data_IF_575805942048
#
_entry.id   IF_575805942048
#
_cell.length_a   1.000
_cell.length_b   1.000
_cell.length_c   1.000
_cell.angle_alpha   90.00
_cell.angle_beta   90.00
_cell.angle_gamma   90.00
#
_symmetry.space_group_name_H-M   'P 1'
#
loop_
_entity.id
_entity.type
_entity.pdbx_description
1 polymer ?
#
# COMPACT_ATOMS: atom_id res chain seq x y z
N UNK A 1 -19.47 36.89 -1.42
CA UNK A 1 -19.06 35.38 -1.63
C UNK A 1 -17.96 35.14 -1.79
N UNK A 2 -17.82 34.29 -0.66
CA UNK A 2 -16.08 33.77 -0.53
C UNK A 2 -15.88 32.08 -1.11
N UNK A 3 -14.66 32.00 -1.88
CA UNK A 3 -15.05 30.67 -2.62
C UNK A 3 -14.52 29.94 -1.80
N UNK A 4 -15.34 29.05 -1.69
CA UNK A 4 -15.33 27.61 -0.63
C UNK A 4 -13.71 27.48 -0.98
N UNK A 5 -12.70 26.87 0.10
CA UNK A 5 -11.77 26.48 0.01
C UNK A 5 -11.94 25.00 -0.28
N UNK A 6 -12.22 24.14 -0.95
CA UNK A 6 -12.76 22.58 -1.05
C UNK A 6 -11.51 22.27 -0.23
N UNK A 7 -11.97 21.69 1.37
CA UNK A 7 -11.21 20.80 2.09
C UNK A 7 -10.48 19.75 0.80
N UNK A 8 -9.39 19.72 0.76
CA UNK A 8 -8.81 18.85 0.21
C UNK A 8 -9.35 17.46 0.89
N UNK A 9 -10.06 16.89 0.78
CA UNK A 9 -10.48 15.46 1.10
C UNK A 9 -8.95 14.56 1.21
N UNK A 10 -8.44 14.38 2.47
CA UNK A 10 -7.52 13.42 2.37
C UNK A 10 -7.54 12.35 2.30
N UNK A 11 -8.39 11.28 1.54
CA UNK A 11 -9.16 10.22 0.79
C UNK A 11 -8.26 10.31 -0.50
N UNK A 12 -7.45 10.43 -0.80
CA UNK A 12 -6.85 10.17 -1.86
C UNK A 12 -6.00 8.59 -1.98
N UNK A 13 -7.06 8.07 -2.89
CA UNK A 13 -6.67 6.43 -3.36
C UNK A 13 -5.05 6.58 -2.77
N UNK A 14 -4.89 5.79 -2.11
CA UNK A 14 -3.20 5.68 -1.79
C UNK A 14 -2.55 5.14 -2.74
N UNK A 15 -1.62 6.27 -3.40
CA UNK A 15 -0.90 5.99 -4.66
C UNK A 15 0.42 5.18 -4.47
N UNK A 16 0.04 4.11 -5.45
CA UNK A 16 1.57 3.54 -5.47
C UNK A 16 2.95 3.69 -4.69
N UNK A 17 3.04 5.28 -4.61
CA UNK A 17 4.55 6.08 -4.41
C UNK A 17 4.43 6.00 -2.52
N UNK A 18 2.90 5.57 -2.12
CA UNK A 18 2.83 5.69 -0.74
C UNK A 18 3.01 4.47 -0.09
N UNK A 19 2.82 3.07 -0.55
CA UNK A 19 2.70 2.07 -0.21
C UNK A 19 4.53 2.11 -0.72
N UNK A 20 5.34 2.32 -1.26
CA UNK A 20 6.51 1.94 -1.56
C UNK A 20 7.12 2.93 0.13
N UNK A 21 6.80 4.22 -0.04
CA UNK A 21 7.34 4.90 1.43
C UNK A 21 7.10 4.23 2.46
N UNK A 22 6.02 3.61 2.81
CA UNK A 22 5.36 2.45 3.73
C UNK A 22 6.82 1.39 4.10
N UNK A 23 6.78 0.80 2.90
CA UNK A 23 7.62 -0.54 3.24
C UNK A 23 8.93 -0.13 3.24
N UNK A 24 9.45 1.46 3.07
CA UNK A 24 10.86 1.81 3.02
C UNK A 24 10.77 1.95 4.51
N UNK A 25 9.85 2.97 5.00
CA UNK A 25 9.56 3.12 6.38
C UNK A 25 9.99 2.06 7.33
N UNK A 26 9.34 1.18 7.05
CA UNK A 26 8.75 -0.32 7.77
C UNK A 26 10.21 -0.85 7.80
N UNK A 27 10.94 -0.93 6.62
CA UNK A 27 12.50 -1.75 6.49
C UNK A 27 13.53 -0.67 7.35
N UNK A 28 13.48 0.37 7.24
CA UNK A 28 13.75 1.28 8.16
C UNK A 28 13.81 1.31 9.63
N UNK A 29 12.39 0.87 9.97
CA UNK A 29 12.73 0.71 11.66
C UNK A 29 12.58 -0.50 11.69
N UNK A 30 12.69 -1.50 10.69
CA UNK A 30 13.34 -2.98 11.23
C UNK A 30 14.85 -2.52 11.09
N UNK A 31 15.77 -2.13 10.36
CA UNK A 31 16.55 -1.72 10.41
C UNK A 31 17.19 -1.44 11.75
N UNK A 32 16.62 -0.20 12.38
CA UNK A 32 17.26 0.47 13.54
C UNK A 32 16.41 -0.39 14.72
N UNK A 33 15.60 -1.12 14.59
CA UNK A 33 15.19 -1.95 15.77
C UNK A 33 16.78 -3.41 15.97
N UNK A 34 17.16 -3.56 14.50
CA UNK A 34 17.64 -4.86 14.48
C UNK A 34 19.18 -4.21 14.87
N UNK A 35 19.73 -2.96 14.77
CA UNK A 35 20.62 -2.09 15.29
C UNK A 35 21.05 -1.95 16.62
N UNK A 36 19.58 -1.63 16.71
CA UNK A 36 19.65 -1.22 18.25
C UNK A 36 19.56 -2.76 19.44
N UNK A 37 19.65 -3.44 18.90
CA UNK A 37 19.58 -5.06 19.26
C UNK A 37 21.11 -5.89 19.62
N UNK A 38 21.82 -5.14 17.97
CA UNK A 38 22.77 -5.77 18.00
C UNK A 38 23.82 -5.26 18.91
N UNK A 39 23.91 -3.66 19.33
CA UNK A 39 24.63 -2.71 20.19
C UNK A 39 24.07 -3.29 21.34
N UNK A 40 23.37 -3.75 21.74
CA UNK A 40 22.55 -4.33 23.10
C UNK A 40 23.60 -6.06 23.37
N UNK A 41 24.00 -6.55 22.29
CA UNK A 41 24.97 -7.40 22.75
C UNK A 41 25.97 -6.84 23.08
N UNK A 42 26.47 -6.16 22.24
CA UNK A 42 28.08 -5.52 22.54
C UNK A 42 28.43 -4.95 23.71
N UNK A 43 27.73 -4.24 24.13
CA UNK A 43 27.79 -3.68 25.46
C UNK A 43 28.22 -4.14 26.74
N UNK A 44 28.82 -5.26 26.51
CA UNK A 44 29.65 -6.09 27.44
C UNK A 44 30.20 -7.32 27.46
N UNK A 45 30.80 -7.39 26.01
CA UNK A 45 31.55 -7.98 25.07
C UNK A 45 33.25 -7.73 25.05
N UNK A 46 33.89 -8.58 25.28
CA UNK A 46 35.18 -8.27 24.50
C UNK A 46 35.01 -8.10 23.04
N UNK A 47 36.03 -6.92 22.92
CA UNK A 47 36.23 -6.10 21.37
C UNK A 47 36.98 -7.86 20.37
N UNK A 48 37.49 -8.44 21.26
CA UNK A 48 38.42 -9.55 20.44
C UNK A 48 37.98 -10.57 20.50
N UNK A 49 36.17 -10.82 20.79
CA UNK A 49 35.14 -12.34 20.36
C UNK A 49 34.13 -11.65 19.71
N UNK A 50 33.83 -10.74 19.33
CA UNK A 50 32.92 -10.05 18.36
C UNK A 50 33.09 -10.34 16.76
N UNK A 51 32.75 -11.47 16.53
CA UNK A 51 32.87 -12.38 15.07
C UNK A 51 32.25 -11.62 13.95
N UNK A 52 31.30 -11.03 14.34
CA UNK A 52 30.28 -9.81 13.34
C UNK A 52 29.97 -8.83 13.62
N UNK A 53 30.36 -8.44 12.42
CA UNK A 53 29.95 -6.74 12.21
C UNK A 53 28.34 -6.45 12.60
N UNK A 54 28.09 -5.33 13.61
CA UNK A 54 26.35 -5.08 13.79
C UNK A 54 25.75 -5.08 13.15
N UNK A 55 26.65 -3.99 12.02
CA UNK A 55 25.33 -3.90 10.47
C UNK A 55 25.32 -5.01 9.44
N UNK A 56 26.05 -6.33 9.77
CA UNK A 56 25.41 -7.28 9.05
C UNK A 56 23.85 -8.04 9.68
N UNK A 57 23.82 -8.04 10.93
CA UNK A 57 22.92 -8.75 11.82
C UNK A 57 21.08 -6.99 11.35
N UNK A 58 21.39 -6.30 11.27
CA UNK A 58 20.63 -4.93 10.65
C UNK A 58 20.28 -4.78 9.22
N UNK A 59 21.08 -5.45 7.98
CA UNK A 59 20.58 -5.45 7.14
C UNK A 59 20.12 -7.02 6.78
N UNK A 60 20.61 -7.82 7.67
CA UNK A 60 19.50 -8.94 7.43
C UNK A 60 17.57 -8.87 7.58
N UNK A 61 17.62 -8.21 9.10
CA UNK A 61 16.18 -7.37 8.98
C UNK A 61 15.48 -6.96 8.14
N UNK A 62 16.33 -5.81 7.71
CA UNK A 62 15.92 -4.86 6.42
C UNK A 62 15.30 -5.61 5.46
N UNK A 63 16.78 -6.75 5.25
CA UNK A 63 15.94 -7.31 3.39
C UNK A 63 14.77 -8.09 3.38
N UNK A 64 15.06 -8.77 4.97
CA UNK A 64 13.55 -9.79 5.09
C UNK A 64 12.41 -9.25 4.97
N UNK A 65 12.09 -7.50 5.90
CA UNK A 65 11.29 -7.00 5.62
C UNK A 65 10.80 -6.34 4.07
N UNK A 66 11.77 -5.38 4.00
CA UNK A 66 11.69 -4.68 2.58
C UNK A 66 11.49 -5.59 1.34
N UNK A 67 11.89 -6.62 1.13
CA UNK A 67 11.77 -7.09 -0.13
C UNK A 67 10.49 -7.95 -0.15
N UNK A 68 9.95 -8.64 1.00
CA UNK A 68 8.39 -9.39 0.79
C UNK A 68 7.39 -8.14 0.43
N UNK A 69 7.58 -6.76 1.18
CA UNK A 69 6.40 -5.80 1.48
C UNK A 69 6.96 -5.27 0.07
N UNK A 70 7.64 -5.54 -0.46
CA UNK A 70 8.31 -4.27 -2.20
C UNK A 70 7.21 -5.44 -2.88
N UNK A 71 7.36 -7.18 -3.40
CA UNK A 71 6.71 -7.87 -3.57
C UNK A 71 5.00 -7.60 -3.79
N UNK A 72 4.75 -7.91 -2.91
CA UNK A 72 3.42 -7.38 -2.16
C UNK A 72 2.93 -6.42 -2.88
N UNK A 73 3.52 -5.16 -2.32
CA UNK A 73 3.50 -4.09 -2.83
C UNK A 73 2.51 -3.57 -4.69
N UNK A 74 3.96 -4.25 -5.75
CA UNK A 74 4.03 -4.86 -6.75
C UNK A 74 2.64 -5.35 -7.27
N UNK A 75 2.70 -6.65 -6.76
CA UNK A 75 1.36 -7.41 -6.63
C UNK A 75 -0.04 -6.82 -6.31
N UNK A 76 0.03 -6.10 -5.04
CA UNK A 76 -1.18 -5.46 -4.70
C UNK A 76 -2.06 -4.35 -5.80
N UNK A 77 -0.77 -3.71 -6.32
CA UNK A 77 -1.16 -2.35 -7.40
C UNK A 77 -1.66 -3.00 -8.88
N UNK A 78 -1.20 -4.08 -9.08
CA UNK A 78 -1.79 -4.72 -10.20
C UNK A 78 -3.12 -5.34 -10.21
N UNK A 79 -3.55 -6.06 -8.71
CA UNK A 79 -4.63 -6.52 -8.94
C UNK A 79 -5.91 -5.87 -8.24
N UNK A 80 -5.33 -5.06 -7.29
CA UNK A 80 -6.20 -4.06 -6.62
C UNK A 80 -7.60 -3.36 -7.77
N UNK A 81 -7.05 -3.17 -8.59
CA UNK A 81 -8.03 -2.27 -9.83
C UNK A 81 -8.74 -3.22 -10.39
N UNK A 82 -8.24 -4.43 -10.90
CA UNK A 82 -9.81 -5.54 -10.96
C UNK A 82 -10.27 -6.31 -9.95
N UNK A 83 -10.10 -5.83 -8.76
CA UNK A 83 -11.50 -6.08 -7.29
C UNK A 83 -12.06 -5.06 -7.68
N UNK A 84 -11.64 -3.81 -7.64
CA UNK A 84 -12.30 -2.93 -7.61
C UNK A 84 -13.50 -2.42 -9.03
N UNK A 85 -13.12 -3.41 -10.31
CA UNK A 85 -13.64 -3.30 -10.93
C UNK A 85 -14.58 -4.34 -10.89
N UNK A 86 -14.77 -5.48 -10.68
CA UNK A 86 -15.15 -6.74 -10.14
C UNK A 86 -16.75 -5.89 -9.13
N UNK A 87 -15.85 -4.78 -8.13
CA UNK A 87 -17.18 -4.74 -7.10
C UNK A 87 -18.01 -3.81 -7.81
N UNK A 88 -17.68 -2.63 -8.82
CA UNK A 88 -18.51 -1.36 -8.90
C UNK A 88 -19.32 -2.72 -10.14
N UNK A 89 -18.60 -3.36 -11.17
CA UNK A 89 -19.40 -4.02 -11.89
C UNK A 89 -20.66 -4.77 -11.24
N UNK A 90 -20.32 -5.51 -9.72
CA UNK A 90 -21.77 -5.97 -9.21
C UNK A 90 -22.39 -5.06 -8.44
N UNK A 91 -22.27 -3.96 -8.42
CA UNK A 91 -22.87 -2.86 -7.87
C UNK A 91 -24.64 -2.22 -8.72
N UNK A 92 -25.67 -2.19 -8.08
CA UNK A 92 -26.56 -1.73 -8.74
C UNK A 92 -26.56 -0.64 -9.96
N UNK A 93 -25.85 0.03 -9.51
CA UNK A 93 -25.58 1.10 -10.79
C UNK A 93 -24.98 0.95 -11.90
N UNK A 94 -24.00 0.00 -11.73
CA UNK A 94 -23.60 -0.73 -12.88
C UNK A 94 -24.94 -1.84 -13.56
N UNK A 95 -26.01 -1.74 -13.86
CA UNK A 95 -27.40 -2.32 -14.08
C UNK A 95 -27.46 -1.45 -15.68
N UNK A 96 -27.06 -0.07 -15.35
CA UNK A 96 -27.40 1.18 -16.87
C UNK A 96 -26.68 0.59 -17.61
N UNK A 97 -25.23 0.33 -17.43
CA UNK A 97 -24.08 0.34 -18.28
C UNK A 97 -24.13 -0.75 -19.56
N UNK A 98 -23.84 0.38 -20.70
CA UNK A 98 -24.64 -0.47 -22.10
C UNK A 98 -24.01 -1.94 -22.44
N UNK A 99 -24.43 -2.69 -23.32
CA UNK A 99 -24.23 -4.11 -23.67
C UNK A 99 -22.97 -3.65 -24.06
N UNK A 100 -22.35 -3.10 -24.91
CA UNK A 100 -21.07 -2.76 -26.45
C UNK A 100 -20.19 -2.63 -25.28
N UNK A 101 -19.31 -3.96 -25.21
CA UNK A 101 -18.10 -3.66 -24.26
C UNK A 101 -17.15 -2.66 -24.36
N UNK A 102 -16.88 -2.08 -25.75
CA UNK A 102 -15.94 -0.35 -26.09
C UNK A 102 -17.12 0.94 -25.40
N UNK A 103 -18.25 0.61 -25.50
CA UNK A 103 -18.56 1.55 -24.98
C UNK A 103 -18.42 1.79 -23.26
N UNK A 104 -18.74 0.43 -22.83
CA UNK A 104 -18.92 0.11 -21.15
C UNK A 104 -17.41 0.46 -20.75
N UNK A 105 -16.61 0.08 -21.61
CA UNK A 105 -14.91 0.49 -21.01
C UNK A 105 -14.76 1.91 -20.87
N UNK A 106 -15.66 2.53 -21.42
CA UNK A 106 -15.09 3.87 -21.72
C UNK A 106 -15.75 4.20 -20.37
N UNK A 107 -16.93 4.25 -20.44
CA UNK A 107 -17.60 4.45 -19.05
C UNK A 107 -17.13 4.28 -17.92
N UNK A 108 -16.72 2.98 -17.84
CA UNK A 108 -15.81 2.82 -16.61
C UNK A 108 -14.61 3.70 -16.62
N UNK A 109 -13.89 3.64 -17.47
CA UNK A 109 -12.53 4.54 -17.58
C UNK A 109 -12.75 5.95 -17.26
N UNK A 110 -13.63 6.42 -17.41
CA UNK A 110 -14.20 8.14 -16.69
C UNK A 110 -14.43 8.33 -15.79
N UNK A 111 -15.43 7.14 -15.11
CA UNK A 111 -15.45 6.75 -13.73
C UNK A 111 -14.30 7.08 -12.99
N UNK A 112 -13.44 5.92 -13.08
CA UNK A 112 -12.52 5.49 -12.49
C UNK A 112 -12.01 6.90 -12.69
N UNK A 113 -11.38 7.34 -13.62
CA UNK A 113 -10.39 8.55 -13.77
C UNK A 113 -10.81 9.91 -12.81
N UNK A 114 -12.50 9.91 -12.64
CA UNK A 114 -12.62 11.18 -11.49
C UNK A 114 -12.82 10.81 -10.36
N UNK A 115 -13.05 9.08 -9.90
CA UNK A 115 -12.78 8.40 -8.83
C UNK A 115 -11.54 8.61 -8.10
N UNK A 116 -10.55 8.35 -8.76
CA UNK A 116 -9.49 8.73 -8.46
C UNK A 116 -8.45 10.03 -8.37
N UNK A 117 -9.45 11.15 -8.49
CA UNK A 117 -8.65 12.89 -9.20
C UNK A 117 -7.71 12.79 -9.94
N UNK A 118 -7.90 11.78 -10.90
CA UNK A 118 -7.62 12.10 -12.17
C UNK A 118 -7.68 13.69 -13.27
N UNK A 119 -9.12 13.41 -13.56
CA UNK A 119 -10.34 13.82 -13.98
C UNK A 119 -11.08 14.60 -12.78
N UNK A 120 -11.37 16.03 -13.57
CA UNK A 120 -11.90 16.81 -12.40
C UNK A 120 -13.53 16.95 -13.06
N UNK A 121 -14.36 16.60 -13.82
CA UNK A 121 -15.69 16.16 -14.60
C UNK A 121 -15.68 14.97 -15.25
N UNK A 122 -16.94 14.26 -15.31
CA UNK A 122 -17.79 13.61 -15.84
C UNK A 122 -18.50 14.28 -16.79
N UNK A 123 -18.35 13.45 -18.71
CA UNK A 123 -18.77 13.84 -19.18
C UNK A 123 -19.94 12.99 -19.86
N UNK A 124 -20.32 11.86 -19.30
CA UNK A 124 -21.26 10.91 -19.19
C UNK A 124 -22.07 10.60 -18.55
N UNK A 125 -23.41 11.07 -18.38
CA UNK A 125 -24.19 10.94 -17.08
C UNK A 125 -24.50 9.27 -16.44
N UNK A 126 -24.22 8.46 -17.28
CA UNK A 126 -23.67 6.90 -16.52
C UNK A 126 -22.76 6.68 -16.39
N UNK A 127 -21.65 7.41 -16.41
CA UNK A 127 -19.93 7.36 -15.61
C UNK A 127 -20.41 8.41 -14.37
N UNK A 128 -21.20 8.96 -14.16
CA UNK A 128 -21.48 9.88 -13.08
C UNK A 128 -22.06 9.15 -11.70
N UNK A 129 -22.88 7.84 -12.15
CA UNK A 129 -23.56 7.10 -10.87
C UNK A 129 -22.63 6.12 -10.87
N UNK A 130 -21.35 6.16 -11.30
CA UNK A 130 -20.52 5.26 -10.99
C UNK A 130 -19.65 5.76 -10.09
N UNK A 131 -19.11 6.87 -10.03
CA UNK A 131 -18.07 7.45 -9.44
C UNK A 131 -17.96 7.12 -8.02
N UNK A 132 -18.98 7.43 -7.53
CA UNK A 132 -19.24 6.99 -5.60
C UNK A 132 -19.16 5.45 -5.80
N UNK A 133 -19.32 4.34 -5.78
CA UNK A 133 -19.05 2.64 -6.10
C UNK A 133 -17.58 2.62 -6.67
N UNK A 134 -17.19 3.54 -7.29
CA UNK A 134 -15.95 3.81 -7.76
C UNK A 134 -14.70 3.73 -5.97
N UNK A 135 -15.15 5.07 -5.94
CA UNK A 135 -14.64 5.24 -4.53
C UNK A 135 -14.79 5.16 -3.49
N UNK A 136 -15.60 3.86 -3.10
CA UNK A 136 -16.15 3.35 -2.01
C UNK A 136 -15.03 1.86 -2.13
N UNK A 137 -15.49 1.33 -3.25
CA UNK A 137 -14.38 0.81 -3.81
C UNK A 137 -12.70 0.88 -3.39
N UNK A 138 -12.54 1.50 -4.20
CA UNK A 138 -10.94 2.13 -3.74
C UNK A 138 -10.42 2.08 -2.59
N UNK A 139 -11.23 3.19 -1.66
CA UNK A 139 -11.55 3.21 0.03
C UNK A 139 -10.82 2.01 0.54
N UNK A 140 -11.89 1.19 -0.04
CA UNK A 140 -11.91 -0.38 0.74
C UNK A 140 -10.86 -1.21 0.50
N UNK A 141 -10.65 -1.42 -0.55
CA UNK A 141 -9.30 -1.93 -0.96
C UNK A 141 -8.31 -1.68 -0.79
N UNK A 142 -7.84 -0.48 -0.49
CA UNK A 142 -6.59 0.74 -0.31
C UNK A 142 -6.56 0.42 1.26
N UNK A 143 -7.68 -0.17 1.89
CA UNK A 143 -7.59 0.19 3.43
C UNK A 143 -7.16 -1.86 3.76
N UNK A 144 -7.41 -2.58 2.94
CA UNK A 144 -6.89 -3.73 3.49
C UNK A 144 -5.68 -4.07 3.00
N UNK A 145 -5.23 -3.16 1.89
CA UNK A 145 -3.81 -3.54 1.53
C UNK A 145 -2.62 -3.05 2.34
N UNK A 146 -3.46 -1.73 2.78
CA UNK A 146 -2.54 -1.14 3.92
C UNK A 146 -2.10 -1.73 5.28
N UNK A 147 -3.50 -2.96 5.67
CA UNK A 147 -3.53 -3.63 6.96
C UNK A 147 -2.91 -4.75 6.30
N UNK A 148 -3.07 -5.71 5.49
CA UNK A 148 -2.26 -7.04 5.25
C UNK A 148 -0.38 -6.34 5.20
N UNK A 149 0.48 -5.50 4.45
CA UNK A 149 1.39 -5.10 4.36
C UNK A 149 1.51 -4.63 6.08
N UNK A 150 0.88 -3.97 6.72
CA UNK A 150 1.46 -3.60 8.36
C UNK A 150 1.63 -5.48 8.70
N UNK A 151 0.85 -6.04 8.83
CA UNK A 151 0.57 -7.07 9.29
C UNK A 151 1.63 -7.83 8.98
N UNK A 152 2.15 -8.05 7.78
CA UNK A 152 3.25 -8.38 6.78
C UNK A 152 4.70 -7.96 7.55
N UNK A 153 4.97 -6.88 7.60
CA UNK A 153 5.53 -6.26 8.50
C UNK A 153 5.95 -6.76 9.72
N UNK A 154 5.25 -6.41 10.35
CA UNK A 154 4.96 -6.87 12.09
C UNK A 154 5.51 -8.36 12.23
N UNK A 155 5.05 -9.38 11.57
CA UNK A 155 5.18 -10.57 11.71
C UNK A 155 6.52 -10.98 10.59
N UNK A 156 6.48 -10.16 9.87
CA UNK A 156 8.32 -10.80 9.31
C UNK A 156 9.06 -9.88 10.39
N UNK A 157 9.21 -8.83 11.25
CA UNK A 157 9.83 -7.83 11.49
C UNK A 157 9.94 -8.91 12.92
N UNK A 158 9.34 -9.26 13.22
CA UNK A 158 9.01 -10.45 14.56
C UNK A 158 9.96 -11.48 14.44
N UNK A 159 9.88 -12.26 13.42
CA UNK A 159 10.40 -13.52 12.95
C UNK A 159 12.00 -13.08 12.37
N UNK A 160 12.34 -12.22 11.60
CA UNK A 160 13.40 -11.71 11.56
C UNK A 160 14.67 -11.42 12.85
N UNK A 161 13.55 -10.65 13.37
CA UNK A 161 14.50 -10.22 15.30
C UNK A 161 14.63 -11.10 15.75
N UNK A 162 13.40 -12.42 16.03
CA UNK A 162 13.71 -13.68 16.68
C UNK A 162 15.21 -14.74 16.52
N UNK A 163 15.28 -14.29 15.03
CA UNK A 163 16.52 -15.21 14.28
C UNK A 163 17.93 -14.22 14.54
N UNK A 164 17.83 -13.26 15.26
CA UNK A 164 18.99 -12.22 15.36
C UNK A 164 19.57 -13.32 16.73
N UNK A 165 20.43 -14.10 16.55
CA UNK A 165 21.05 -14.24 17.65
C UNK A 165 22.70 -13.61 18.13
N UNK A 166 23.03 -13.98 19.68
CA UNK A 166 24.50 -13.23 19.84
C UNK A 166 25.13 -14.41 19.66
N UNK A 167 26.20 -14.02 18.80
CA UNK A 167 27.68 -15.33 17.93
C UNK A 167 28.51 -14.96 19.57
#
# INVERSE_FOLDING_TARGET
MLPDRGLRDPARSMSPAFLFLLALGLGLAGWLAGRAKARAFTRGADPRRVSARPGYHAWFVAIWVALPLTVFAVVWTTLSPALVDQWVLASPAAQVLPAFGFERQSILAEARAVASGNATAVFNPAAQGLVEPFREAQQFYSLIGLAFAIAMAIILGLWAYTRVKPA
#
